data_IF_366120663797
#
_entry.id   IF_366120663797
#
_cell.length_a   1.000
_cell.length_b   1.000
_cell.length_c   1.000
_cell.angle_alpha   90.00
_cell.angle_beta   90.00
_cell.angle_gamma   90.00
#
_symmetry.space_group_name_H-M   'P 1'
#
loop_
_entity.id
_entity.type
_entity.pdbx_description
1 polymer ?
#
# COMPACT_ATOMS: atom_id res chain seq x y z
N UNK A 1 -38.23 -27.10 -28.79
CA UNK A 1 -37.31 -27.32 -27.35
C UNK A 1 -36.25 -27.78 -27.72
N UNK A 2 -34.77 -27.46 -26.91
CA UNK A 2 -34.82 -27.07 -25.56
C UNK A 2 -35.06 -27.92 -24.71
N UNK A 3 -33.89 -28.47 -23.61
CA UNK A 3 -33.42 -27.64 -22.98
C UNK A 3 -32.23 -28.80 -22.91
N UNK A 4 -30.79 -28.17 -23.14
CA UNK A 4 -29.69 -29.02 -22.33
C UNK A 4 -28.82 -28.34 -21.70
N UNK A 5 -28.85 -28.76 -19.87
CA UNK A 5 -28.79 -27.83 -19.03
C UNK A 5 -27.37 -27.10 -18.94
N UNK A 6 -26.84 -25.87 -18.90
CA UNK A 6 -25.73 -24.86 -18.31
C UNK A 6 -25.60 -24.71 -17.16
N UNK A 7 -25.39 -25.24 -16.06
CA UNK A 7 -25.18 -24.67 -14.84
C UNK A 7 -23.90 -23.95 -14.78
N UNK A 8 -24.62 -22.63 -14.29
CA UNK A 8 -23.86 -21.39 -13.75
C UNK A 8 -23.41 -21.96 -12.94
N UNK A 9 -21.32 -22.07 -12.79
CA UNK A 9 -20.83 -21.85 -12.25
C UNK A 9 -20.55 -20.32 -11.76
N UNK A 10 -21.16 -20.39 -10.61
CA UNK A 10 -21.21 -19.20 -9.45
C UNK A 10 -19.69 -19.50 -8.92
N UNK A 11 -18.72 -18.36 -9.71
CA UNK A 11 -17.55 -18.87 -8.82
C UNK A 11 -17.83 -17.72 -7.87
N UNK A 12 -18.30 -18.06 -6.05
CA UNK A 12 -18.00 -17.38 -4.91
C UNK A 12 -16.26 -17.19 -4.70
N UNK A 13 -15.97 -16.53 -5.08
CA UNK A 13 -14.25 -16.10 -5.20
C UNK A 13 -14.09 -15.67 -3.16
N UNK A 14 -14.08 -16.62 -2.39
CA UNK A 14 -13.93 -16.19 -0.88
C UNK A 14 -12.16 -16.52 -0.75
N UNK A 15 -11.39 -15.56 -1.57
CA UNK A 15 -9.97 -15.33 -1.22
C UNK A 15 -10.03 -13.63 -1.47
N UNK A 16 -10.76 -13.11 0.02
CA UNK A 16 -10.09 -12.00 -0.03
C UNK A 16 -7.99 -11.71 0.12
N UNK A 17 -7.32 -10.62 -0.61
CA UNK A 17 -6.25 -11.01 -0.73
C UNK A 17 -5.45 -10.72 0.84
N UNK A 18 -4.27 -11.52 0.80
CA UNK A 18 -3.87 -10.93 2.65
C UNK A 18 -3.36 -10.04 3.20
N UNK A 19 -3.88 -8.83 2.58
CA UNK A 19 -3.70 -7.67 2.85
C UNK A 19 -4.68 -6.57 2.33
N UNK A 20 -6.00 -7.25 2.12
CA UNK A 20 -6.42 -6.30 1.51
C UNK A 20 -7.67 -6.16 2.73
N UNK A 21 -7.19 -4.85 2.87
CA UNK A 21 -8.39 -3.87 3.96
C UNK A 21 -10.01 -4.20 3.36
N UNK A 22 -10.92 -4.56 3.92
CA UNK A 22 -12.92 -4.06 3.64
C UNK A 22 -13.04 -3.65 4.94
N UNK A 23 -13.54 -2.87 4.30
CA UNK A 23 -14.60 -1.83 5.74
C UNK A 23 -15.40 -2.52 6.23
N UNK A 24 -15.78 -3.61 6.12
CA UNK A 24 -17.30 -4.54 6.76
C UNK A 24 -16.95 -5.77 7.62
N UNK A 25 -15.89 -5.72 8.02
CA UNK A 25 -15.03 -6.98 8.91
C UNK A 25 -13.90 -6.66 9.80
N UNK A 26 -14.34 -5.23 10.86
CA UNK A 26 -13.71 -5.07 12.22
C UNK A 26 -13.95 -6.36 13.40
N UNK A 27 -14.18 -6.95 13.02
CA UNK A 27 -14.84 -7.95 14.02
C UNK A 27 -14.24 -9.62 13.95
N UNK A 28 -13.84 -9.72 12.98
CA UNK A 28 -13.22 -11.24 12.96
C UNK A 28 -11.76 -11.48 12.66
N UNK A 29 -11.14 -11.53 13.78
CA UNK A 29 -9.87 -12.26 14.24
C UNK A 29 -9.66 -13.06 13.09
N UNK A 30 -8.63 -13.09 12.17
CA UNK A 30 -8.58 -14.29 11.35
C UNK A 30 -7.21 -14.97 12.47
N UNK A 31 -7.47 -16.03 13.26
CA UNK A 31 -7.26 -17.02 13.37
C UNK A 31 -6.14 -17.86 12.61
N UNK A 32 -4.61 -17.75 12.54
CA UNK A 32 -3.77 -18.45 11.83
C UNK A 32 -3.79 -19.55 12.69
N UNK A 33 -4.00 -21.26 12.59
CA UNK A 33 -3.87 -22.17 13.66
C UNK A 33 -1.92 -22.46 14.09
N UNK A 34 -1.61 -22.35 15.37
CA UNK A 34 -0.66 -22.78 15.96
C UNK A 34 1.07 -23.01 14.60
N UNK A 35 1.13 -22.24 14.53
CA UNK A 35 2.74 -21.82 14.67
C UNK A 35 3.22 -21.07 16.02
N UNK A 36 3.76 -21.99 16.63
CA UNK A 36 4.05 -21.39 17.91
C UNK A 36 4.66 -20.42 18.04
N UNK A 37 4.46 -19.01 18.50
CA UNK A 37 4.60 -17.82 19.21
C UNK A 37 5.84 -18.26 19.97
N UNK A 38 6.56 -19.14 19.71
CA UNK A 38 8.35 -18.73 20.27
C UNK A 38 8.41 -17.43 20.48
N UNK A 39 8.80 -17.00 21.45
CA UNK A 39 9.58 -15.43 21.89
C UNK A 39 10.32 -15.07 20.72
N UNK A 40 9.76 -14.56 20.00
CA UNK A 40 10.67 -13.65 19.07
C UNK A 40 11.33 -12.84 19.48
N UNK A 41 12.84 -13.17 19.60
CA UNK A 41 13.37 -12.40 20.49
C UNK A 41 13.98 -11.52 19.66
N UNK A 42 13.45 -9.79 19.27
CA UNK A 42 14.35 -9.09 18.33
C UNK A 42 15.38 -8.54 18.81
N UNK A 43 16.87 -9.46 17.98
CA UNK A 43 18.08 -8.83 18.61
C UNK A 43 19.23 -8.21 17.89
N UNK A 44 19.38 -8.57 17.04
CA UNK A 44 20.24 -8.30 15.97
C UNK A 44 19.88 -8.50 14.44
N UNK A 45 19.56 -7.27 13.83
CA UNK A 45 19.85 -7.75 12.10
C UNK A 45 20.83 -7.07 11.56
N UNK A 46 22.05 -8.31 10.79
CA UNK A 46 22.95 -7.79 10.31
C UNK A 46 22.67 -6.79 8.70
N UNK A 47 23.50 -6.36 8.63
CA UNK A 47 23.42 -5.09 7.58
C UNK A 47 24.70 -5.24 6.82
N UNK A 48 24.47 -4.54 5.62
CA UNK A 48 25.48 -4.55 4.85
C UNK A 48 25.44 -3.08 4.41
N UNK A 49 26.23 -2.45 3.56
CA UNK A 49 26.10 -0.92 3.55
C UNK A 49 25.99 -1.12 1.50
N UNK A 50 25.19 -0.59 1.12
CA UNK A 50 23.89 -0.44 -0.32
C UNK A 50 24.58 0.43 -0.92
N UNK A 51 25.33 0.39 -1.60
CA UNK A 51 25.23 2.23 -2.68
C UNK A 51 23.62 2.37 -3.29
N UNK A 52 22.85 2.85 -3.02
CA UNK A 52 21.68 3.36 -3.97
C UNK A 52 21.76 4.78 -4.84
N UNK A 53 21.00 4.95 -5.82
CA UNK A 53 21.37 5.85 -7.10
C UNK A 53 19.72 6.48 -6.80
N UNK A 54 19.00 6.51 -6.35
CA UNK A 54 17.77 7.20 -5.70
C UNK A 54 17.47 7.51 -4.62
N UNK A 55 16.46 8.40 -4.45
CA UNK A 55 16.14 9.03 -3.07
C UNK A 55 14.92 7.79 -2.46
N UNK A 56 15.49 7.73 -0.84
CA UNK A 56 15.03 6.87 -0.32
C UNK A 56 13.62 7.52 -0.09
N UNK A 57 12.39 6.35 -0.01
CA UNK A 57 10.86 6.77 0.19
C UNK A 57 11.09 7.15 2.08
N UNK A 58 10.01 7.56 2.65
CA UNK A 58 9.84 8.17 3.95
C UNK A 58 7.90 7.35 4.42
N UNK A 59 8.50 6.67 5.55
CA UNK A 59 7.21 6.33 5.98
C UNK A 59 7.26 6.13 7.47
N UNK A 60 6.10 7.52 7.68
CA UNK A 60 6.02 7.54 9.05
C UNK A 60 4.51 6.99 9.82
N UNK A 61 5.23 6.02 10.69
CA UNK A 61 3.90 5.67 11.63
C UNK A 61 4.18 6.09 13.12
N UNK A 62 2.77 5.44 13.55
CA UNK A 62 2.39 5.95 14.94
C UNK A 62 1.68 7.45 14.87
N UNK A 63 1.28 7.43 16.09
CA UNK A 63 0.57 9.08 16.35
C UNK A 63 0.85 9.98 15.59
N UNK A 64 -0.12 10.75 15.44
CA UNK A 64 0.42 11.74 14.19
C UNK A 64 1.07 12.11 13.23
N UNK A 65 1.13 10.92 12.58
CA UNK A 65 1.82 10.55 11.07
C UNK A 65 1.34 11.70 9.95
N UNK A 66 0.23 11.53 10.15
CA UNK A 66 -0.71 12.22 9.12
C UNK A 66 -0.43 13.81 9.04
N UNK A 67 -0.15 14.14 10.20
CA UNK A 67 -0.06 15.53 10.26
C UNK A 67 1.32 15.53 9.65
N UNK A 68 2.26 14.63 10.41
CA UNK A 68 3.76 15.29 9.80
C UNK A 68 4.02 15.00 8.46
N UNK A 69 3.29 14.06 7.79
CA UNK A 69 3.19 13.69 6.27
C UNK A 69 2.68 15.07 5.88
N UNK A 70 1.70 15.82 5.77
CA UNK A 70 1.26 17.21 5.61
C UNK A 70 2.29 18.04 5.69
N UNK A 71 2.57 18.33 6.85
CA UNK A 71 3.48 19.36 7.14
C UNK A 71 4.89 19.04 6.80
N UNK A 72 5.90 17.96 6.49
CA UNK A 72 6.54 17.96 5.47
C UNK A 72 6.62 18.06 3.82
N UNK A 73 5.20 18.15 3.61
CA UNK A 73 5.09 18.61 2.13
C UNK A 73 4.64 19.53 1.59
N UNK A 74 3.96 20.41 2.90
CA UNK A 74 3.40 21.45 2.47
C UNK A 74 4.65 22.65 3.02
N UNK A 75 5.85 22.30 4.06
CA UNK A 75 6.68 23.46 4.52
C UNK A 75 8.09 22.86 3.54
N UNK A 76 8.10 22.24 3.05
CA UNK A 76 8.98 21.41 2.03
C UNK A 76 8.94 21.22 0.78
N UNK A 77 7.93 21.52 -0.13
CA UNK A 77 7.67 21.01 -1.41
C UNK A 77 8.64 21.04 -2.28
N UNK A 78 9.35 21.68 -2.63
CA UNK A 78 10.53 21.50 -3.37
C UNK A 78 11.60 20.14 -2.48
N UNK A 79 11.46 19.67 -1.88
CA UNK A 79 12.36 18.69 -1.15
C UNK A 79 11.07 17.29 -1.10
N UNK A 80 10.28 17.38 -0.93
CA UNK A 80 9.65 16.14 -0.48
C UNK A 80 8.38 15.83 -1.50
N UNK A 81 7.80 14.87 -2.18
CA UNK A 81 7.01 14.74 -2.76
C UNK A 81 6.16 13.19 -2.48
N UNK A 82 4.43 13.52 -2.96
CA UNK A 82 3.77 12.15 -2.99
C UNK A 82 3.45 11.52 -4.45
N UNK A 83 3.80 10.06 -3.76
CA UNK A 83 3.72 9.72 -5.32
C UNK A 83 1.98 9.83 -5.36
N UNK A 84 1.52 9.69 -6.69
CA UNK A 84 0.42 9.54 -7.14
C UNK A 84 -0.11 8.01 -7.37
N UNK A 85 -1.58 7.50 -6.37
CA UNK A 85 -2.01 6.46 -5.89
C UNK A 85 -3.24 6.02 -7.49
N UNK A 86 -3.13 4.53 -7.52
CA UNK A 86 -3.95 3.85 -8.54
C UNK A 86 -5.77 4.03 -8.01
N UNK A 87 -6.81 3.67 -8.71
CA UNK A 87 -8.35 3.43 -8.60
C UNK A 87 -8.98 3.20 -9.54
N UNK A 88 -9.67 2.37 -8.99
CA UNK A 88 -11.10 1.45 -9.72
C UNK A 88 -12.39 2.63 -9.87
N UNK A 89 -12.25 3.82 -9.39
CA UNK A 89 -13.15 4.62 -8.94
C UNK A 89 -13.44 5.45 -10.46
N UNK A 90 -14.34 5.84 -10.75
CA UNK A 90 -14.53 6.83 -12.00
C UNK A 90 -13.79 7.96 -11.72
N UNK A 91 -13.33 8.79 -11.96
CA UNK A 91 -12.55 10.12 -12.14
C UNK A 91 -14.15 11.23 -12.20
N UNK A 92 -14.03 11.57 -11.21
CA UNK A 92 -15.01 13.30 -10.95
C UNK A 92 -14.51 14.19 -11.70
N UNK A 93 -15.40 14.56 -11.94
CA UNK A 93 -15.30 16.20 -13.10
C UNK A 93 -14.00 16.91 -12.68
N UNK A 94 -13.79 17.26 -11.50
CA UNK A 94 -12.78 18.24 -11.19
C UNK A 94 -11.30 17.62 -10.64
N UNK A 95 -11.39 16.45 -10.89
CA UNK A 95 -10.20 15.09 -10.67
C UNK A 95 -9.68 15.16 -12.31
N UNK A 96 -8.15 15.07 -11.65
CA UNK A 96 -7.17 14.96 -13.01
C UNK A 96 -6.65 13.81 -13.00
N UNK A 97 -6.40 13.15 -14.06
CA UNK A 97 -5.81 11.60 -14.31
C UNK A 97 -4.36 12.29 -14.15
N UNK A 98 -3.40 11.07 -13.53
CA UNK A 98 -2.44 10.97 -13.09
C UNK A 98 -1.70 12.22 -12.25
N UNK A 99 -2.70 13.17 -12.04
CA UNK A 99 -2.44 14.10 -10.21
C UNK A 99 -3.00 13.80 -9.49
N UNK A 100 -4.68 13.38 -9.95
CA UNK A 100 -5.31 12.81 -7.70
C UNK A 100 -5.23 11.25 -7.80
N UNK A 101 -5.73 10.49 -9.08
CA UNK A 101 -5.14 9.31 -8.86
C UNK A 101 -4.95 8.89 -10.41
N UNK A 102 -4.33 7.69 -10.77
CA UNK A 102 -4.32 6.90 -11.66
C UNK A 102 -5.76 5.80 -11.87
N UNK A 103 -6.18 6.64 -12.53
CA UNK A 103 -7.58 5.83 -12.68
C UNK A 103 -8.06 4.98 -13.45
N UNK A 104 -7.69 3.63 -13.38
CA UNK A 104 -7.92 2.17 -14.13
C UNK A 104 -9.42 1.81 -14.30
N UNK A 105 -9.92 1.64 -15.62
CA UNK A 105 -10.99 1.23 -16.08
C UNK A 105 -11.47 -0.11 -15.91
N UNK A 106 -10.48 -1.07 -15.86
CA UNK A 106 -10.26 -2.37 -15.45
C UNK A 106 -10.63 -2.86 -14.02
N UNK A 107 -11.36 -2.98 -12.99
CA UNK A 107 -11.14 -3.78 -12.19
C UNK A 107 -10.59 -5.26 -12.24
N UNK A 108 -11.00 -6.04 -13.00
CA UNK A 108 -10.42 -7.02 -13.73
C UNK A 108 -8.63 -7.17 -13.37
N UNK A 109 -8.24 -5.83 -14.27
CA UNK A 109 -6.79 -5.25 -14.30
C UNK A 109 -6.38 -4.98 -12.88
N UNK A 110 -6.52 -4.44 -12.14
CA UNK A 110 -6.81 -3.86 -11.29
C UNK A 110 -6.29 -5.39 -9.99
N UNK A 111 -7.02 -6.02 -9.94
CA UNK A 111 -6.79 -7.35 -9.36
C UNK A 111 -6.14 -8.10 -9.72
N UNK A 112 -5.60 -8.06 -10.69
CA UNK A 112 -4.84 -9.19 -11.53
C UNK A 112 -3.37 -8.25 -11.38
N UNK A 113 -3.31 -7.25 -11.42
CA UNK A 113 -1.59 -6.44 -11.03
C UNK A 113 -1.41 -6.47 -9.49
N UNK A 114 -2.56 -6.22 -8.52
CA UNK A 114 -2.48 -6.93 -6.90
C UNK A 114 -1.85 -8.21 -7.09
N UNK A 115 -2.46 -8.85 -7.98
CA UNK A 115 -1.70 -10.59 -7.88
C UNK A 115 -0.51 -10.38 -8.10
N UNK A 116 -0.12 -10.16 -9.23
CA UNK A 116 1.29 -9.61 -9.50
C UNK A 116 2.37 -9.06 -8.84
N UNK A 117 1.96 -8.57 -8.12
CA UNK A 117 2.69 -7.65 -6.44
C UNK A 117 3.36 -6.05 -6.94
N UNK A 118 2.58 -5.85 -8.17
CA UNK A 118 2.72 -4.40 -8.41
C UNK A 118 2.43 -3.20 -7.46
N UNK A 119 1.53 -3.65 -6.48
CA UNK A 119 1.41 -2.81 -5.78
C UNK A 119 1.80 -2.89 -4.26
N UNK A 120 1.97 -1.63 -3.40
CA UNK A 120 3.04 -1.93 -2.13
C UNK A 120 1.76 -2.09 -1.24
N UNK A 121 0.87 -1.28 -1.33
CA UNK A 121 -0.58 -1.43 -0.47
C UNK A 121 -1.65 -1.37 -1.39
N UNK A 122 -2.73 -1.87 -1.51
CA UNK A 122 -3.88 -1.71 -1.88
C UNK A 122 -5.23 -2.45 -0.63
N UNK A 123 -6.49 -1.56 -1.03
CA UNK A 123 -7.49 -1.53 -0.45
C UNK A 123 -9.09 -1.36 -1.14
N UNK A 124 -10.09 -1.70 -0.40
CA UNK A 124 -11.40 -1.98 -1.43
C UNK A 124 -11.91 -0.52 -0.26
N UNK A 125 -12.34 0.54 -0.63
CA UNK A 125 -13.27 1.33 -0.25
C UNK A 125 -14.32 1.93 -1.28
N UNK A 126 -15.83 1.53 -0.63
CA UNK A 126 -16.88 1.64 -1.69
C UNK A 126 -16.92 1.27 -2.79
N UNK A 127 -16.51 -0.20 -2.89
CA UNK A 127 -16.77 -1.04 -3.33
C UNK A 127 -15.34 -0.88 -4.60
N UNK A 128 -15.09 0.48 -4.82
CA UNK A 128 -13.59 0.76 -5.41
C UNK A 128 -12.37 0.35 -4.67
N UNK A 129 -11.17 -0.07 -5.64
CA UNK A 129 -9.97 -0.59 -5.55
C UNK A 129 -9.45 0.67 -5.02
N UNK A 130 -8.50 0.70 -4.40
CA UNK A 130 -7.27 1.65 -4.48
C UNK A 130 -5.84 1.14 -3.76
N UNK A 131 -4.80 1.72 -4.32
CA UNK A 131 -3.56 1.26 -4.36
C UNK A 131 -2.33 2.18 -4.70
N UNK A 132 -1.49 1.90 -3.80
CA UNK A 132 0.03 2.77 -4.15
C UNK A 132 1.16 1.71 -4.94
N UNK A 133 1.56 1.99 -6.35
CA UNK A 133 1.86 1.01 -7.23
C UNK A 133 3.99 1.15 -6.92
N UNK A 134 4.50 0.14 -6.60
CA UNK A 134 5.89 -0.03 -7.06
C UNK A 134 6.46 1.31 -7.91
N UNK A 135 5.69 1.25 -8.79
CA UNK A 135 6.25 2.23 -9.94
C UNK A 135 5.94 3.77 -10.07
N UNK A 136 4.62 3.88 -9.01
CA UNK A 136 4.51 5.65 -8.88
C UNK A 136 5.19 5.67 -7.77
N UNK A 137 6.10 5.28 -6.75
CA UNK A 137 7.26 5.71 -5.49
C UNK A 137 8.45 5.72 -6.18
N UNK A 138 8.58 4.77 -7.35
CA UNK A 138 10.18 4.43 -7.82
C UNK A 138 9.67 6.09 -8.64
N UNK A 139 8.98 6.33 -9.69
CA UNK A 139 8.93 7.66 -9.94
C UNK A 139 9.56 9.08 -9.51
N UNK A 140 8.95 8.51 -8.50
CA UNK A 140 9.41 10.09 -7.06
C UNK A 140 10.46 10.24 -6.69
N UNK A 141 10.88 8.98 -6.30
CA UNK A 141 12.61 8.55 -5.83
C UNK A 141 13.59 8.70 -6.98
N UNK A 142 13.23 8.42 -8.10
CA UNK A 142 14.31 8.70 -9.37
C UNK A 142 14.29 10.52 -9.76
N UNK A 143 13.43 11.08 -9.29
CA UNK A 143 13.19 12.20 -9.73
C UNK A 143 13.96 13.23 -8.49
N UNK A 144 14.94 12.31 -7.31
CA UNK A 144 15.60 13.03 -6.34
C UNK A 144 14.59 13.30 -5.28
N UNK A 145 13.37 13.22 -4.80
CA UNK A 145 12.42 13.44 -4.02
C UNK A 145 12.07 12.16 -2.89
N UNK A 146 12.41 12.34 -1.73
CA UNK A 146 12.30 11.57 -1.03
C UNK A 146 10.10 11.28 -1.01
N UNK A 147 10.02 10.16 -1.01
CA UNK A 147 8.10 10.33 -1.66
C UNK A 147 7.73 9.50 -0.16
N UNK A 148 6.96 10.51 0.46
CA UNK A 148 6.20 10.37 1.70
C UNK A 148 5.06 9.32 1.21
N UNK A 149 5.37 8.33 1.84
CA UNK A 149 4.30 7.02 1.97
C UNK A 149 3.78 6.70 3.19
N UNK A 150 1.79 7.49 3.17
CA UNK A 150 0.88 6.98 3.89
C UNK A 150 0.65 5.29 3.77
N UNK A 151 1.04 4.45 4.19
CA UNK A 151 0.77 3.67 4.29
C UNK A 151 1.50 2.60 5.34
N UNK A 152 0.60 1.44 5.46
CA UNK A 152 1.26 0.58 6.58
C UNK A 152 2.54 -0.40 6.54
N UNK A 153 2.95 -0.73 7.75
CA UNK A 153 4.04 -1.17 7.45
C UNK A 153 4.48 -2.31 7.19
N UNK A 154 3.38 -2.81 6.48
CA UNK A 154 3.30 -3.95 5.85
C UNK A 154 3.99 -4.05 4.55
N UNK A 155 4.13 -2.48 3.89
CA UNK A 155 4.61 -1.98 2.92
C UNK A 155 5.89 -1.88 2.55
N UNK A 156 6.76 -2.08 4.16
CA UNK A 156 8.39 -1.94 4.07
C UNK A 156 8.74 -2.66 3.46
N UNK A 157 8.19 -4.52 3.80
CA UNK A 157 8.97 -5.98 3.34
C UNK A 157 8.33 -5.53 1.54
N UNK A 158 7.51 -5.04 1.41
CA UNK A 158 7.29 -5.17 -0.43
C UNK A 158 8.59 -3.97 -1.25
N UNK A 159 8.73 -3.20 -0.52
CA UNK A 159 9.02 -1.95 -0.80
C UNK A 159 10.89 -2.64 -0.88
N UNK A 160 11.49 -3.21 0.24
CA UNK A 160 12.35 -4.11 -0.16
C UNK A 160 12.74 -4.98 -0.40
N UNK A 161 11.78 -5.90 -1.11
CA UNK A 161 11.31 -6.45 -2.45
C UNK A 161 11.84 -5.97 -3.74
N UNK A 162 11.00 -4.72 -3.88
CA UNK A 162 11.51 -4.46 -5.06
C UNK A 162 12.66 -2.94 -4.96
N UNK A 163 13.36 -3.37 -4.31
CA UNK A 163 15.00 -2.82 -3.84
C UNK A 163 14.36 -1.79 -4.18
N UNK A 164 13.33 -0.67 -3.26
CA UNK A 164 13.18 0.47 -2.64
C UNK A 164 13.37 0.38 -1.38
N UNK A 165 14.40 0.83 -0.60
CA UNK A 165 15.05 0.39 0.91
C UNK A 165 14.07 2.34 1.37
N UNK A 166 12.69 2.02 2.18
CA UNK A 166 12.23 3.66 2.99
C UNK A 166 13.14 3.34 4.32
N UNK A 167 12.97 4.95 4.34
CA UNK A 167 13.50 5.48 5.90
C UNK A 167 11.62 5.26 6.25
N UNK A 168 12.04 4.05 7.43
CA UNK A 168 10.91 4.03 8.25
C UNK A 168 10.59 4.64 9.85
N UNK A 169 9.90 4.96 10.16
CA UNK A 169 10.31 5.91 11.62
C UNK A 169 8.67 5.87 11.90
N UNK A 170 9.03 5.20 13.48
CA UNK A 170 7.89 5.11 13.84
C UNK A 170 7.83 5.94 15.26
N UNK A 171 6.54 7.12 15.22
CA UNK A 171 6.70 7.54 16.18
C UNK A 171 5.93 7.18 17.67
N UNK A 172 6.33 6.91 18.64
CA UNK A 172 6.59 5.87 20.05
C UNK A 172 5.83 7.08 20.93
N UNK A 173 4.61 6.98 21.23
CA UNK A 173 4.02 7.70 22.18
C UNK A 173 4.73 7.47 24.10
N UNK A 174 5.01 8.02 24.41
CA UNK A 174 5.83 8.01 25.53
C UNK A 174 4.61 7.18 26.71
N UNK A 175 3.32 7.94 26.95
CA UNK A 175 2.18 7.75 27.77
C UNK A 175 1.08 8.05 26.70
N UNK A 176 -0.12 7.46 27.55
CA UNK A 176 -1.44 7.85 26.98
C UNK A 176 -2.46 9.22 27.13
N UNK A 177 -1.23 9.76 27.65
CA UNK A 177 -1.54 11.29 28.09
C UNK A 177 -0.62 11.68 27.89
#
# INVERSE_FOLDING_TARGET
GSFNDKRKKNFIFSRKFPFYKSKEQSEQETSDPERGQEDCILSYEPVTRQEINYTRPVIILGPMKDRINDDLISEFPDKFGSCVPHTTRPKRDYEVDGRDYHFVISREQMEKDIQEHKFIEAGQYNDNLYGTSVQSVRFVAERGKPCILDVSGNAIKRLQVAQLYPIAIFIKPKSWE
#
